data_IF_626281290525
#
_entry.id   IF_626281290525
#
_cell.length_a   1.000
_cell.length_b   1.000
_cell.length_c   1.000
_cell.angle_alpha   90.00
_cell.angle_beta   90.00
_cell.angle_gamma   90.00
#
_symmetry.space_group_name_H-M   'P 1'
#
loop_
_entity.id
_entity.type
_entity.pdbx_description
1 polymer ?
#
# COMPACT_ATOMS: atom_id res chain seq x y z
N UNK A 1 -7.67 -14.78 -17.91
CA UNK A 1 -6.62 -14.93 -16.98
C UNK A 1 -6.86 -15.62 -15.77
N UNK A 2 -6.06 -17.00 -15.92
CA UNK A 2 -5.60 -17.71 -14.24
C UNK A 2 -4.99 -16.97 -13.28
N UNK A 3 -5.27 -17.76 -11.75
CA UNK A 3 -4.57 -17.13 -10.47
C UNK A 3 -2.67 -16.77 -10.94
N UNK A 4 -2.37 -17.68 -11.68
CA UNK A 4 -0.96 -17.51 -11.71
C UNK A 4 -0.50 -16.60 -12.62
N UNK A 5 -1.45 -16.16 -13.60
CA UNK A 5 -0.65 -15.05 -14.53
C UNK A 5 -1.14 -13.86 -13.82
N UNK A 6 -2.47 -13.65 -12.67
CA UNK A 6 -2.29 -12.46 -12.12
C UNK A 6 -1.47 -12.33 -11.60
N UNK A 7 -0.88 -13.00 -10.69
CA UNK A 7 -0.47 -13.39 -9.45
C UNK A 7 1.54 -12.72 -10.28
N UNK A 8 1.57 -13.33 -11.11
CA UNK A 8 2.79 -12.75 -12.30
C UNK A 8 3.12 -11.06 -12.62
N UNK A 9 1.84 -10.48 -13.38
CA UNK A 9 1.57 -9.40 -13.61
C UNK A 9 1.87 -9.13 -12.28
N UNK A 10 0.89 -9.26 -11.35
CA UNK A 10 1.34 -7.62 -10.25
C UNK A 10 2.34 -8.10 -9.44
N UNK A 11 2.93 -9.46 -9.74
CA UNK A 11 4.90 -8.89 -9.19
C UNK A 11 5.34 -7.86 -9.97
N UNK A 12 5.54 -7.98 -11.53
CA UNK A 12 6.14 -6.87 -12.36
C UNK A 12 5.34 -5.85 -11.86
N UNK A 13 4.51 -5.28 -11.10
CA UNK A 13 3.97 -4.39 -10.87
C UNK A 13 4.75 -3.63 -9.49
N UNK A 14 4.81 -4.35 -9.17
CA UNK A 14 5.30 -4.23 -7.62
C UNK A 14 6.85 -4.02 -8.08
N UNK A 15 7.46 -4.56 -9.09
CA UNK A 15 9.18 -4.49 -9.84
C UNK A 15 9.16 -3.25 -9.79
N UNK A 16 8.10 -2.89 -11.04
CA UNK A 16 8.27 -2.05 -11.92
C UNK A 16 8.15 -0.48 -10.57
N UNK A 17 7.73 -0.38 -9.64
CA UNK A 17 7.75 0.72 -8.72
C UNK A 17 8.65 0.69 -8.26
N UNK A 18 9.45 -0.05 -7.31
CA UNK A 18 10.83 -0.40 -7.38
C UNK A 18 12.05 0.10 -7.97
N UNK A 19 11.65 -0.21 -10.03
CA UNK A 19 12.84 0.67 -10.42
C UNK A 19 12.20 1.96 -10.86
N UNK A 20 11.73 2.14 -10.72
CA UNK A 20 10.97 3.74 -10.84
C UNK A 20 11.67 4.42 -9.90
N UNK A 21 11.73 3.75 -8.54
CA UNK A 21 11.77 4.68 -6.98
C UNK A 21 13.63 4.57 -7.21
N UNK A 22 14.21 3.67 -7.68
CA UNK A 22 15.87 3.16 -7.75
C UNK A 22 16.20 4.14 -9.14
N UNK A 23 15.41 4.46 -9.96
CA UNK A 23 15.88 5.73 -11.05
C UNK A 23 15.67 6.77 -10.34
N UNK A 24 14.80 7.11 -9.74
CA UNK A 24 14.68 8.65 -9.16
C UNK A 24 15.55 8.78 -7.87
N UNK A 25 16.08 7.38 -7.48
CA UNK A 25 16.80 7.97 -5.85
C UNK A 25 18.25 8.27 -6.63
N UNK A 26 18.74 7.44 -7.75
CA UNK A 26 19.94 7.44 -8.75
C UNK A 26 20.37 9.02 -9.15
N UNK A 27 18.67 9.60 -9.87
CA UNK A 27 18.84 10.72 -10.14
C UNK A 27 19.43 11.66 -9.35
N UNK A 28 18.41 11.75 -7.84
CA UNK A 28 18.60 12.85 -6.62
C UNK A 28 19.98 12.61 -6.29
N UNK A 29 20.75 11.61 -6.58
CA UNK A 29 21.77 11.34 -6.03
C UNK A 29 23.13 12.00 -6.98
N UNK A 30 22.86 11.74 -8.27
CA UNK A 30 23.76 12.38 -9.34
C UNK A 30 23.34 14.17 -9.24
N UNK A 31 22.33 14.38 -8.82
CA UNK A 31 21.94 16.23 -9.11
C UNK A 31 22.51 16.46 -7.72
N UNK A 32 22.52 16.02 -6.55
CA UNK A 32 22.86 16.23 -5.36
C UNK A 32 24.68 16.13 -5.15
N UNK A 33 25.57 15.44 -5.79
CA UNK A 33 26.67 15.20 -6.06
C UNK A 33 26.95 16.67 -6.37
N UNK A 34 26.17 16.75 -7.93
CA UNK A 34 27.02 17.94 -8.74
C UNK A 34 26.74 19.31 -8.18
N UNK A 35 25.67 19.45 -7.39
CA UNK A 35 25.39 20.86 -6.75
C UNK A 35 26.12 20.79 -5.42
N UNK A 36 26.41 19.68 -4.83
CA UNK A 36 27.16 19.74 -3.50
C UNK A 36 28.20 18.47 -3.17
N UNK A 37 29.31 19.25 -4.16
CA UNK A 37 30.59 18.44 -4.55
C UNK A 37 30.92 18.14 -2.60
N UNK A 38 31.00 18.70 -1.76
CA UNK A 38 31.00 18.74 -0.42
C UNK A 38 30.34 17.71 0.25
N UNK A 39 29.39 17.47 -0.10
CA UNK A 39 28.63 16.14 0.16
C UNK A 39 29.14 14.72 0.18
N UNK A 40 29.70 14.78 -1.30
CA UNK A 40 30.48 13.50 -2.04
C UNK A 40 31.78 13.36 -1.31
N UNK A 41 32.44 14.39 -1.14
CA UNK A 41 33.28 14.40 -0.29
C UNK A 41 33.65 13.99 0.90
N UNK A 42 32.57 14.89 2.08
CA UNK A 42 32.20 14.22 3.43
C UNK A 42 32.16 12.68 3.16
N UNK A 43 31.22 11.97 2.52
CA UNK A 43 30.51 11.03 2.56
C UNK A 43 31.89 9.62 1.76
N UNK A 44 32.54 10.39 1.13
CA UNK A 44 33.69 9.53 0.33
C UNK A 44 34.94 9.74 1.69
N UNK A 45 35.25 10.23 2.68
CA UNK A 45 36.04 10.56 3.49
C UNK A 45 35.68 9.22 4.97
N UNK A 46 34.18 9.74 5.16
CA UNK A 46 33.37 8.75 6.29
C UNK A 46 33.66 7.13 5.42
N UNK A 47 33.58 6.75 4.20
CA UNK A 47 33.43 5.46 4.24
C UNK A 47 35.02 4.94 3.99
N UNK A 48 35.96 5.87 4.08
CA UNK A 48 37.28 5.79 3.60
C UNK A 48 38.05 5.20 5.25
N UNK A 49 37.49 6.17 6.08
CA UNK A 49 37.55 6.07 7.41
C UNK A 49 37.05 4.55 8.11
N UNK A 50 35.87 4.32 7.71
CA UNK A 50 34.65 3.41 8.03
C UNK A 50 35.51 1.81 7.83
N UNK A 51 36.28 1.98 6.52
CA UNK A 51 36.82 0.79 6.06
C UNK A 51 38.39 0.61 6.42
N UNK A 52 39.17 1.77 6.28
CA UNK A 52 40.38 1.53 7.80
C UNK A 52 39.73 0.87 8.77
N UNK A 53 39.06 1.48 9.60
CA UNK A 53 38.82 0.55 11.43
C UNK A 53 38.08 -0.68 10.68
N UNK A 54 37.21 -0.80 9.98
CA UNK A 54 36.91 -2.51 9.80
C UNK A 54 38.22 -3.48 9.25
N UNK A 55 38.88 -2.92 8.23
CA UNK A 55 39.94 -3.55 8.34
C UNK A 55 40.59 -3.97 9.35
N UNK A 56 41.07 -3.01 10.30
CA UNK A 56 41.81 -2.92 11.64
C UNK A 56 41.22 -4.15 12.89
N UNK A 57 39.91 -4.77 12.41
CA UNK A 57 39.05 -5.15 13.34
C UNK A 57 39.82 -6.76 12.08
N UNK A 58 39.44 -6.91 11.23
CA UNK A 58 39.94 -8.00 10.53
C UNK A 58 41.35 -8.55 10.90
N UNK A 59 42.21 -7.44 10.98
CA UNK A 59 43.61 -7.92 10.75
C UNK A 59 44.01 -8.21 12.73
N UNK A 60 43.52 -7.58 13.61
CA UNK A 60 43.43 -7.53 15.13
C UNK A 60 42.07 -7.83 15.80
N UNK A 61 41.50 -9.34 15.76
CA UNK A 61 40.04 -9.59 16.37
C UNK A 61 40.55 -9.25 17.51
N UNK A 62 41.27 -9.38 18.74
CA UNK A 62 41.46 -9.27 19.76
C UNK A 62 40.83 -7.83 20.78
N UNK A 63 41.49 -6.80 19.71
CA UNK A 63 40.78 -5.25 19.61
C UNK A 63 39.05 -4.99 19.79
N UNK A 64 38.62 -5.52 19.54
CA UNK A 64 37.36 -6.04 19.05
C UNK A 64 36.51 -4.09 19.43
N UNK A 65 36.28 -4.95 21.17
CA UNK A 65 36.10 -3.75 22.13
C UNK A 65 36.30 -1.88 21.53
N UNK A 66 37.75 -2.01 21.79
CA UNK A 66 37.96 -0.49 21.21
C UNK A 66 37.31 0.00 19.86
N UNK A 67 37.42 -1.26 18.98
CA UNK A 67 37.30 -0.49 16.91
C UNK A 67 35.74 -0.19 16.81
N UNK A 68 34.69 -0.70 17.82
CA UNK A 68 33.43 -0.91 17.79
C UNK A 68 33.04 0.43 18.36
N UNK A 69 33.50 0.84 19.31
CA UNK A 69 32.98 2.09 19.96
C UNK A 69 33.56 3.35 18.94
N UNK A 70 34.68 3.15 18.06
CA UNK A 70 35.33 4.60 17.22
C UNK A 70 34.35 4.16 15.91
N UNK A 71 33.83 2.95 15.15
CA UNK A 71 32.79 2.76 14.57
C UNK A 71 31.56 3.68 15.08
N UNK A 72 30.98 3.49 16.00
CA UNK A 72 29.62 3.95 16.58
C UNK A 72 30.00 5.58 16.72
N UNK A 73 30.90 5.75 17.03
CA UNK A 73 31.04 7.62 17.19
C UNK A 73 31.38 7.76 15.48
N UNK A 74 32.18 7.21 14.51
CA UNK A 74 32.46 7.56 13.49
C UNK A 74 31.08 8.05 12.51
N UNK A 75 30.49 6.57 12.99
CA UNK A 75 28.73 6.84 11.91
C UNK A 75 28.01 8.06 12.71
N UNK A 76 27.94 8.05 14.09
CA UNK A 76 27.39 8.88 14.99
C UNK A 76 27.45 10.27 14.35
N UNK A 77 28.91 10.78 14.21
CA UNK A 77 29.90 12.39 13.78
C UNK A 77 29.01 12.32 12.40
N UNK A 78 29.36 11.47 11.37
CA UNK A 78 28.66 11.44 9.99
C UNK A 78 27.41 11.63 9.79
N UNK A 79 26.28 11.36 10.47
CA UNK A 79 25.04 11.43 10.42
C UNK A 79 24.93 12.69 11.19
N UNK A 80 25.01 13.22 11.78
CA UNK A 80 24.69 14.50 12.68
C UNK A 80 25.13 15.39 11.47
N UNK A 81 26.76 15.25 11.19
CA UNK A 81 27.01 16.21 9.96
C UNK A 81 26.29 16.13 8.70
N UNK A 82 25.61 15.57 7.85
CA UNK A 82 24.88 15.02 6.86
C UNK A 82 24.03 15.60 7.29
N UNK A 83 22.75 15.24 8.38
CA UNK A 83 21.61 16.18 8.55
C UNK A 83 21.37 17.68 9.00
N UNK A 84 22.59 17.90 9.56
CA UNK A 84 23.09 19.55 9.12
C UNK A 84 23.36 19.96 8.43
N UNK A 85 23.64 19.65 6.70
CA UNK A 85 23.85 19.68 5.51
C UNK A 85 22.40 19.45 5.06
N UNK A 86 21.95 18.60 5.06
CA UNK A 86 20.62 18.82 4.51
C UNK A 86 19.35 19.95 5.13
N UNK A 87 19.74 20.35 6.39
CA UNK A 87 18.78 21.10 7.32
C UNK A 87 18.79 22.35 7.31
N UNK A 88 20.26 22.49 7.11
CA UNK A 88 20.91 23.73 6.41
C UNK A 88 20.59 24.85 5.24
N UNK A 89 19.92 23.94 4.11
CA UNK A 89 19.13 23.57 3.47
C UNK A 89 18.07 23.90 2.79
N UNK A 90 17.11 23.63 3.86
CA UNK A 90 15.86 23.35 3.82
C UNK A 90 15.11 22.21 4.11
N UNK A 91 15.58 21.10 3.67
CA UNK A 91 15.38 19.75 3.46
C UNK A 91 14.88 19.35 4.61
N UNK A 92 14.05 18.89 5.26
CA UNK A 92 13.64 18.11 6.60
C UNK A 92 14.52 17.00 6.55
N UNK A 93 14.70 15.72 5.88
CA UNK A 93 15.34 15.03 5.00
C UNK A 93 16.00 14.84 4.35
N UNK A 94 17.06 13.28 3.72
CA UNK A 94 17.81 13.50 2.73
C UNK A 94 16.76 12.78 1.69
N UNK A 95 16.88 13.95 0.52
CA UNK A 95 15.96 14.13 -0.44
C UNK A 95 16.00 12.48 -1.49
N UNK A 96 17.49 11.66 -0.71
CA UNK A 96 17.28 10.49 -1.49
C UNK A 96 16.46 9.15 -1.00
N UNK A 97 16.44 10.12 0.13
CA UNK A 97 15.53 8.20 0.51
C UNK A 97 14.75 7.72 -0.03
N UNK A 98 14.54 6.31 0.06
CA UNK A 98 13.85 5.12 -0.48
C UNK A 98 11.80 6.14 -0.02
N UNK A 99 11.15 5.80 -0.98
CA UNK A 99 10.18 6.52 -1.11
C UNK A 99 8.85 4.95 -1.78
N UNK A 100 8.80 3.72 -0.07
CA UNK A 100 8.44 2.90 -0.62
C UNK A 100 6.77 2.88 -0.51
N UNK A 101 5.70 2.56 -1.11
CA UNK A 101 3.77 2.72 -0.98
C UNK A 101 3.64 1.35 0.24
N UNK A 102 4.38 0.81 0.21
CA UNK A 102 4.26 -0.13 1.58
C UNK A 102 5.62 -0.49 2.26
N UNK A 103 5.46 0.29 3.61
CA UNK A 103 6.71 -0.03 4.82
C UNK A 103 7.14 -1.02 5.07
N UNK A 104 5.85 -1.91 4.88
CA UNK A 104 5.93 -3.71 5.45
C UNK A 104 6.76 -4.61 4.38
N UNK A 105 6.77 -4.45 3.79
CA UNK A 105 7.32 -5.16 2.11
C UNK A 105 8.33 -4.23 1.41
N UNK A 106 8.24 -3.07 1.39
CA UNK A 106 9.63 -2.25 0.39
C UNK A 106 9.09 -2.36 -0.52
N UNK A 107 7.56 -2.40 -1.13
CA UNK A 107 7.24 -3.24 -2.53
C UNK A 107 7.93 -3.98 -2.71
N UNK A 108 8.61 -5.12 -2.14
CA UNK A 108 8.28 -6.66 -2.41
C UNK A 108 7.41 -7.54 -2.90
N UNK A 109 6.12 -7.15 -2.04
CA UNK A 109 4.68 -7.51 -2.18
C UNK A 109 5.10 -9.13 -1.20
N UNK A 110 6.23 -9.10 -0.13
CA UNK A 110 6.73 -10.07 0.30
C UNK A 110 7.41 -9.75 1.58
N UNK A 111 7.31 -10.25 2.90
CA UNK A 111 7.17 -10.49 3.96
C UNK A 111 7.95 -11.77 4.45
N UNK A 112 8.81 -11.97 5.93
CA UNK A 112 9.53 -13.01 5.89
C UNK A 112 8.13 -14.25 6.72
N UNK A 113 7.03 -13.50 6.69
CA UNK A 113 6.09 -14.47 6.78
C UNK A 113 5.35 -15.11 5.87
N UNK A 114 5.77 -14.70 4.62
CA UNK A 114 4.90 -15.00 3.35
C UNK A 114 4.33 -13.47 3.06
N UNK A 115 3.41 -13.67 1.77
CA UNK A 115 2.72 -12.80 0.87
C UNK A 115 2.53 -11.33 1.83
N UNK A 116 2.67 -10.23 1.61
CA UNK A 116 2.25 -8.90 2.29
C UNK A 116 1.26 -8.47 2.53
N UNK A 117 -0.21 -8.34 3.47
CA UNK A 117 -1.28 -7.80 2.97
C UNK A 117 -1.41 -6.70 2.06
N UNK A 118 -0.26 -5.83 1.29
CA UNK A 118 -0.73 -4.86 0.67
C UNK A 118 -0.75 -5.78 -1.09
N UNK A 119 -0.19 -6.72 -0.65
CA UNK A 119 0.16 -8.18 -2.17
C UNK A 119 -1.55 -8.69 -2.08
N UNK A 120 -1.93 -9.49 -1.16
CA UNK A 120 -3.13 -10.34 -0.42
C UNK A 120 -4.49 -9.42 -1.23
N UNK A 121 -3.61 -8.00 -0.87
CA UNK A 121 -4.97 -6.74 -1.02
C UNK A 121 -5.31 -6.62 -2.62
N UNK A 122 -4.26 -6.12 -3.56
CA UNK A 122 -4.14 -6.49 -4.91
C UNK A 122 -4.66 -7.05 -5.36
N UNK A 123 -4.21 -8.42 -4.57
CA UNK A 123 -4.38 -9.60 -5.74
C UNK A 123 -6.16 -9.52 -5.43
N UNK A 124 -6.72 -9.58 -4.35
CA UNK A 124 -8.28 -9.88 -4.25
C UNK A 124 -9.06 -8.90 -4.89
N UNK A 125 -8.33 -7.59 -5.14
CA UNK A 125 -9.03 -6.55 -6.24
C UNK A 125 -9.15 -7.08 -7.46
N UNK A 126 -7.84 -7.41 -7.46
CA UNK A 126 -8.01 -8.19 -9.29
C UNK A 126 -8.39 -9.02 -9.53
N UNK A 127 -8.52 -10.27 -8.71
CA UNK A 127 -9.86 -11.10 -8.89
C UNK A 127 -10.71 -10.74 -9.08
N UNK A 128 -11.04 -10.02 -7.97
CA UNK A 128 -12.84 -9.48 -7.81
C UNK A 128 -13.00 -8.38 -9.50
N UNK A 129 -12.29 -7.76 -9.86
CA UNK A 129 -12.00 -6.88 -11.27
C UNK A 129 -12.75 -7.72 -12.21
N UNK A 130 -11.17 -9.39 -12.28
CA UNK A 130 -11.59 -10.15 -13.61
C UNK A 130 -13.17 -10.92 -13.93
N UNK A 131 -13.29 -11.14 -11.98
CA UNK A 131 -14.78 -11.69 -12.20
C UNK A 131 -15.79 -10.70 -12.44
N UNK A 132 -15.96 -9.54 -12.16
CA UNK A 132 -16.69 -8.52 -12.33
C UNK A 132 -16.87 -7.88 -13.59
N UNK A 133 -15.77 -7.37 -14.36
CA UNK A 133 -15.28 -6.79 -16.02
C UNK A 133 -15.80 -8.24 -16.80
N UNK A 134 -16.65 -8.82 -16.47
CA UNK A 134 -17.63 -9.83 -17.86
C UNK A 134 -18.68 -8.96 -17.74
N UNK A 135 -18.94 -8.38 -16.73
CA UNK A 135 -20.89 -6.78 -16.98
C UNK A 135 -20.18 -5.65 -16.76
N UNK A 136 -21.28 -4.59 -17.07
CA UNK A 136 -21.34 -3.40 -17.61
C UNK A 136 -21.15 -2.46 -16.42
N UNK A 137 -19.81 -2.05 -16.33
CA UNK A 137 -19.32 -1.07 -15.20
C UNK A 137 -19.28 -2.17 -13.62
N UNK A 138 -17.95 -1.21 -13.00
CA UNK A 138 -18.20 -1.66 -11.48
C UNK A 138 -19.04 -1.55 -10.95
N UNK A 139 -19.75 -2.04 -9.99
CA UNK A 139 -21.14 -1.96 -8.66
C UNK A 139 -19.93 -0.66 -7.65
N UNK A 140 -20.87 0.12 -7.56
CA UNK A 140 -20.66 1.19 -6.40
C UNK A 140 -21.92 1.50 -5.83
N UNK A 141 -21.98 1.57 -4.44
CA UNK A 141 -22.91 2.01 -3.36
C UNK A 141 -23.33 3.90 -3.82
N UNK A 142 -22.43 4.56 -4.36
CA UNK A 142 -22.45 6.02 -4.59
C UNK A 142 -22.98 6.26 -5.98
N UNK A 143 -22.53 5.24 -6.65
CA UNK A 143 -23.07 5.78 -8.23
C UNK A 143 -24.64 4.94 -8.43
N UNK A 144 -25.07 4.32 -7.56
CA UNK A 144 -26.48 3.96 -7.45
C UNK A 144 -26.97 4.72 -8.52
N UNK A 145 -27.95 4.32 -9.82
CA UNK A 145 -29.21 5.53 -10.38
C UNK A 145 -30.31 4.27 -9.97
N UNK A 146 -30.93 5.35 -8.88
CA UNK A 146 -32.35 4.87 -8.06
C UNK A 146 -33.49 4.74 -9.12
N UNK A 147 -33.43 5.63 -10.08
CA UNK A 147 -34.35 6.03 -11.01
C UNK A 147 -35.09 4.80 -11.58
N UNK A 148 -34.33 3.70 -11.84
CA UNK A 148 -34.70 2.27 -11.63
C UNK A 148 -35.43 1.61 -11.05
N UNK A 149 -35.80 2.35 -10.20
CA UNK A 149 -36.72 1.45 -8.81
C UNK A 149 -38.09 2.28 -8.95
N UNK A 150 -39.44 1.57 -8.89
CA UNK A 150 -40.42 1.89 -8.60
C UNK A 150 -40.42 2.90 -7.90
N UNK A 151 -41.70 3.61 -7.69
CA UNK A 151 -41.82 5.32 -6.84
C UNK A 151 -43.36 4.63 -6.23
N UNK A 152 -43.74 3.78 -7.16
CA UNK A 152 -45.36 3.13 -6.37
C UNK A 152 -45.04 2.55 -5.56
N UNK A 153 -46.37 2.80 -4.19
CA UNK A 153 -46.28 2.38 -2.92
C UNK A 153 -46.42 1.17 -2.91
N UNK A 154 -45.86 -0.33 -2.37
CA UNK A 154 -46.50 -1.63 -1.99
C UNK A 154 -47.37 -1.92 -1.65
N UNK A 155 -47.77 -3.30 -0.69
CA UNK A 155 -48.44 -3.55 0.25
C UNK A 155 -48.13 -2.62 1.58
N UNK A 156 -46.94 -2.88 1.95
CA UNK A 156 -46.07 -2.12 3.18
C UNK A 156 -45.76 -1.25 2.98
N UNK A 157 -46.92 -0.08 2.33
CA UNK A 157 -46.75 1.52 1.98
C UNK A 157 -45.57 2.12 2.28
N UNK A 158 -44.21 1.17 1.16
CA UNK A 158 -42.86 1.80 1.46
C UNK A 158 -42.99 1.36 -0.45
N UNK A 159 -42.13 2.25 -0.95
CA UNK A 159 -41.92 2.67 -2.57
C UNK A 159 -40.71 1.54 -2.82
N UNK A 160 -40.16 1.05 -3.69
CA UNK A 160 -39.05 0.08 -3.89
C UNK A 160 -38.04 0.72 -4.25
N UNK A 161 -38.09 2.22 -4.28
CA UNK A 161 -37.20 3.54 -4.45
C UNK A 161 -36.46 3.53 -2.95
N UNK A 162 -37.29 3.72 -1.72
CA UNK A 162 -37.47 4.08 -0.35
C UNK A 162 -36.74 3.38 0.01
N UNK A 163 -37.38 2.16 -0.47
CA UNK A 163 -36.45 0.58 0.20
C UNK A 163 -35.19 0.85 0.10
N UNK A 164 -35.10 1.09 -1.19
CA UNK A 164 -33.22 0.85 -1.78
C UNK A 164 -32.56 1.84 -1.07
N UNK A 165 -32.89 2.88 -1.21
CA UNK A 165 -32.09 4.21 -0.61
C UNK A 165 -31.77 3.62 1.21
N UNK A 166 -32.95 3.37 1.89
CA UNK A 166 -32.57 2.98 3.19
C UNK A 166 -31.98 1.61 3.36
N UNK A 167 -31.73 0.54 2.38
CA UNK A 167 -30.23 -0.07 2.51
C UNK A 167 -29.30 0.09 1.78
N UNK A 168 -28.97 0.98 1.06
CA UNK A 168 -27.45 1.62 0.76
C UNK A 168 -27.07 2.99 1.80
N UNK A 169 -27.94 3.36 2.54
CA UNK A 169 -27.60 4.53 3.61
C UNK A 169 -27.33 3.54 4.77
N UNK A 170 -27.97 2.40 5.08
CA UNK A 170 -27.22 1.29 6.10
C UNK A 170 -26.18 0.88 5.50
N UNK A 171 -26.01 0.06 4.19
CA UNK A 171 -24.62 -0.28 3.77
C UNK A 171 -23.72 0.87 4.60
N UNK A 172 -23.58 1.68 3.55
CA UNK A 172 -22.48 3.39 3.75
C UNK A 172 -22.35 2.96 5.13
N UNK A 173 -23.42 3.43 5.91
CA UNK A 173 -23.13 2.86 7.64
C UNK A 173 -22.28 1.98 8.17
N UNK A 174 -22.53 0.47 7.59
CA UNK A 174 -21.85 -0.51 7.87
C UNK A 174 -20.68 -0.62 7.10
N UNK A 175 -20.40 0.01 6.28
CA UNK A 175 -18.67 0.39 5.26
C UNK A 175 -17.80 0.88 6.38
N UNK A 176 -18.51 1.90 6.56
CA UNK A 176 -17.89 3.52 7.75
C UNK A 176 -17.50 3.17 9.40
N UNK A 177 -18.41 1.93 9.52
CA UNK A 177 -18.29 1.36 11.16
C UNK A 177 -17.60 0.00 10.55
N UNK A 178 -16.68 -0.52 9.49
CA UNK A 178 -16.34 -2.09 9.67
C UNK A 178 -15.29 -2.22 10.55
N UNK A 179 -15.68 -2.83 11.40
CA UNK A 179 -14.40 -3.19 12.40
C UNK A 179 -14.93 -5.29 12.66
N UNK A 180 -13.58 -5.65 12.78
CA UNK A 180 -13.32 -6.87 13.29
C UNK A 180 -14.63 -7.44 14.07
N UNK A 181 -14.42 -6.58 15.23
CA UNK A 181 -14.93 -7.22 16.52
C UNK A 181 -16.74 -6.54 16.67
N UNK A 182 -17.33 -6.04 15.37
CA UNK A 182 -18.92 -6.05 15.76
C UNK A 182 -19.51 -7.16 15.31
N UNK A 183 -18.70 -8.77 14.90
CA UNK A 183 -19.50 -9.60 13.81
C UNK A 183 -20.89 -9.73 13.29
N UNK A 184 -20.95 -8.02 12.89
CA UNK A 184 -22.57 -7.93 12.35
C UNK A 184 -22.20 -8.88 10.69
N UNK A 185 -23.26 -9.50 10.61
CA UNK A 185 -23.28 -10.02 9.27
C UNK A 185 -25.14 -9.28 8.42
N UNK A 186 -24.70 -9.03 6.84
CA UNK A 186 -25.69 -8.63 6.26
C UNK A 186 -26.48 -10.00 5.38
N UNK A 187 -27.98 -10.10 5.40
CA UNK A 187 -28.14 -11.28 4.56
C UNK A 187 -29.24 -10.48 3.58
N UNK A 188 -28.97 -11.06 2.33
CA UNK A 188 -29.76 -9.87 1.53
C UNK A 188 -30.66 -10.94 0.88
N UNK A 189 -32.63 -10.46 0.94
CA UNK A 189 -33.27 -11.82 0.98
C UNK A 189 -34.53 -10.55 0.03
N UNK A 190 -34.82 -11.27 -1.10
CA UNK A 190 -36.04 -10.92 -1.81
C UNK A 190 -36.22 -11.66 -2.99
N UNK A 191 -37.23 -11.25 -3.91
CA UNK A 191 -37.35 -11.64 -5.09
C UNK A 191 -36.14 -11.72 -6.23
N UNK A 192 -36.56 -12.59 -7.19
CA UNK A 192 -34.65 -12.56 -8.68
C UNK A 192 -35.07 -11.14 -8.93
N UNK A 193 -34.07 -10.31 -9.32
CA UNK A 193 -33.97 -9.09 -9.83
C UNK A 193 -33.78 -8.37 -9.16
N UNK A 194 -34.16 -8.04 -8.32
CA UNK A 194 -34.18 -7.04 -7.49
C UNK A 194 -32.95 -6.53 -7.26
N UNK A 195 -31.76 -6.37 -7.26
CA UNK A 195 -30.44 -5.62 -7.12
C UNK A 195 -29.53 -6.48 -6.04
N UNK A 196 -29.99 -7.95 -5.57
CA UNK A 196 -29.34 -8.12 -4.41
C UNK A 196 -27.68 -8.69 -4.81
N UNK A 197 -27.50 -9.36 -6.28
CA UNK A 197 -25.59 -9.56 -6.13
C UNK A 197 -25.23 -8.46 -6.29
N UNK A 198 -25.93 -7.68 -6.82
CA UNK A 198 -25.07 -6.08 -7.32
C UNK A 198 -24.55 -5.14 -5.88
N UNK A 199 -25.89 -5.63 -4.96
CA UNK A 199 -25.30 -4.56 -3.57
C UNK A 199 -24.05 -5.37 -2.77
N UNK A 200 -24.07 -6.54 -2.81
CA UNK A 200 -23.15 -7.34 -2.41
C UNK A 200 -21.52 -7.27 -2.83
N UNK A 201 -21.81 -7.07 -4.59
CA UNK A 201 -20.57 -6.85 -5.20
C UNK A 201 -20.19 -5.33 -5.11
N UNK A 202 -21.41 -4.48 -4.74
CA UNK A 202 -20.91 -3.21 -4.15
C UNK A 202 -20.48 -2.75 -3.05
N UNK A 203 -20.75 -3.80 -2.11
CA UNK A 203 -20.39 -3.31 -0.65
C UNK A 203 -18.70 -4.24 -1.08
N UNK A 204 -18.43 -5.41 -1.62
CA UNK A 204 -17.19 -5.79 -1.46
C UNK A 204 -16.27 -4.79 -2.36
N UNK A 205 -16.62 -4.22 -2.90
CA UNK A 205 -15.81 -2.87 -3.66
C UNK A 205 -15.32 -2.04 -2.55
N UNK A 206 -16.46 -1.32 -1.75
CA UNK A 206 -15.61 -0.40 -0.85
C UNK A 206 -15.04 -0.61 0.57
N UNK A 207 -15.05 -2.04 0.66
CA UNK A 207 -14.51 -2.94 1.70
C UNK A 207 -13.35 -2.92 1.02
N UNK A 208 -13.10 -3.67 -0.33
CA UNK A 208 -11.27 -3.56 -0.71
C UNK A 208 -11.26 -2.61 -0.89
N UNK A 209 -11.49 -1.00 -1.47
CA UNK A 209 -11.03 0.24 -1.52
C UNK A 209 -10.74 1.10 0.22
N UNK A 210 -11.42 0.51 0.77
CA UNK A 210 -11.00 0.41 2.46
C UNK A 210 -9.45 -0.30 2.81
N UNK A 211 -8.78 -1.09 2.08
CA UNK A 211 -8.00 -1.98 2.05
C UNK A 211 -8.70 -3.52 3.18
N UNK A 212 -9.62 -3.60 3.02
CA UNK A 212 -10.32 -5.19 3.84
C UNK A 212 -9.53 -5.83 2.33
N UNK A 213 -9.29 -6.97 3.07
CA UNK A 213 -9.38 -8.32 2.29
C UNK A 213 -10.77 -9.15 2.01
N UNK A 214 -11.22 -9.28 0.70
CA UNK A 214 -12.54 -9.30 0.77
C UNK A 214 -12.15 -10.78 -0.18
N UNK A 215 -13.29 -11.55 -0.33
CA UNK A 215 -13.16 -12.89 -0.87
C UNK A 215 -14.73 -12.58 -1.32
N UNK A 216 -14.63 -12.90 -2.81
CA UNK A 216 -16.29 -12.98 -3.71
C UNK A 216 -16.35 -13.84 -3.89
N UNK A 217 -17.19 -14.67 -3.42
CA UNK A 217 -17.55 -15.90 -4.52
C UNK A 217 -19.34 -15.83 -4.83
N UNK A 218 -19.40 -16.49 -5.66
CA UNK A 218 -20.29 -17.03 -6.50
C UNK A 218 -20.50 -18.79 -6.50
N UNK A 219 -21.61 -19.46 -6.59
CA UNK A 219 -21.71 -20.50 -6.70
C UNK A 219 -22.49 -20.91 -7.79
#
# INVERSE_FOLDING_TARGET
>A
MNLQELRRRLRADYEEKRNIENLRQKRATELIYLNHPQLKKLENDYNKMNLELLRGLIENPEEHAGVSFHIEQLEKNFNEEKEKFFQARGYPSDPRDFRYECDLCKDTGATDQGMCICFKQNLAKEIFQSEYERGPKQPSLREMDFSIYSHEKGKNKISQRDNMLSIVESLQKFVENFKREQGLNLLFSGEVSQGKTYLAAALAVELIQQGHLVIYQTS
#
